data_IF_214721427670
#
_entry.id   IF_214721427670
#
_cell.length_a   1.000
_cell.length_b   1.000
_cell.length_c   1.000
_cell.angle_alpha   90.00
_cell.angle_beta   90.00
_cell.angle_gamma   90.00
#
_symmetry.space_group_name_H-M   'P 1'
#
loop_
_entity.id
_entity.type
_entity.pdbx_description
1 polymer ?
#
# COMPACT_ATOMS: atom_id res chain seq x y z
N UNK A 1 -58.54 -25.91 74.57
CA UNK A 1 -59.14 -25.28 75.88
C UNK A 1 -58.20 -25.08 76.77
N UNK A 2 -57.82 -23.44 76.82
CA UNK A 2 -56.68 -23.52 78.20
C UNK A 2 -57.38 -24.17 79.71
N UNK A 3 -56.46 -24.57 80.33
CA UNK A 3 -57.08 -24.76 81.81
C UNK A 3 -57.13 -23.52 82.73
N UNK A 4 -56.40 -21.93 82.34
CA UNK A 4 -56.72 -20.72 82.45
C UNK A 4 -58.01 -20.12 82.33
N UNK A 5 -58.65 -20.52 80.89
CA UNK A 5 -60.04 -20.38 80.34
C UNK A 5 -60.89 -20.90 80.79
N UNK A 6 -61.00 -22.40 81.06
CA UNK A 6 -61.92 -23.20 81.57
C UNK A 6 -62.28 -22.58 83.18
N UNK A 7 -60.87 -22.39 84.25
CA UNK A 7 -61.10 -21.86 85.18
C UNK A 7 -61.99 -19.75 85.40
N UNK A 8 -61.50 -19.39 84.51
CA UNK A 8 -62.38 -18.05 84.44
C UNK A 8 -63.66 -18.02 84.03
N UNK A 9 -64.12 -19.43 83.08
CA UNK A 9 -65.83 -19.38 82.68
C UNK A 9 -66.51 -19.64 84.29
N UNK A 10 -65.46 -20.99 84.45
CA UNK A 10 -66.28 -21.57 85.87
C UNK A 10 -66.30 -20.99 87.17
N UNK A 11 -65.24 -19.73 87.42
CA UNK A 11 -65.40 -18.63 88.47
C UNK A 11 -66.35 -17.91 88.00
N UNK A 12 -66.69 -17.42 86.84
CA UNK A 12 -67.67 -17.04 86.36
C UNK A 12 -69.02 -16.99 87.22
N UNK A 13 -69.63 -18.34 86.76
CA UNK A 13 -70.43 -18.84 86.86
C UNK A 13 -70.98 -18.95 88.33
N UNK A 14 -69.96 -18.82 89.63
CA UNK A 14 -70.18 -19.29 91.14
C UNK A 14 -69.67 -20.64 91.06
N UNK A 15 -69.24 -21.05 90.29
CA UNK A 15 -68.61 -22.39 90.69
C UNK A 15 -66.98 -22.65 91.60
N UNK A 16 -66.62 -23.16 92.69
CA UNK A 16 -65.39 -22.94 93.29
C UNK A 16 -64.67 -23.91 92.95
N UNK A 17 -64.13 -24.46 92.01
CA UNK A 17 -63.26 -25.85 91.82
C UNK A 17 -61.62 -25.51 91.82
N UNK A 18 -61.01 -26.16 92.78
CA UNK A 18 -59.36 -25.70 92.59
C UNK A 18 -58.84 -26.46 91.43
N UNK A 19 -57.94 -25.22 91.33
CA UNK A 19 -57.20 -25.17 89.98
C UNK A 19 -56.15 -26.62 89.58
N UNK A 20 -55.75 -27.42 90.72
CA UNK A 20 -54.96 -28.46 90.96
C UNK A 20 -56.16 -30.18 90.25
N UNK A 21 -57.35 -30.16 90.96
CA UNK A 21 -58.49 -30.89 90.29
C UNK A 21 -58.43 -30.52 88.51
N UNK A 22 -58.58 -29.39 88.34
CA UNK A 22 -59.10 -28.75 86.87
C UNK A 22 -57.76 -29.28 85.76
N UNK A 23 -56.50 -29.50 86.37
CA UNK A 23 -55.54 -29.79 85.58
C UNK A 23 -55.45 -31.23 86.01
N UNK A 24 -55.35 -31.76 86.91
CA UNK A 24 -55.71 -33.60 87.01
C UNK A 24 -56.47 -34.20 85.99
N UNK A 25 -57.79 -33.51 85.69
CA UNK A 25 -58.79 -34.04 85.29
C UNK A 25 -58.55 -33.61 83.54
N UNK A 26 -57.68 -33.02 83.43
CA UNK A 26 -57.24 -32.33 81.83
C UNK A 26 -56.51 -33.53 81.63
N UNK A 27 -55.46 -34.09 82.56
CA UNK A 27 -54.27 -34.61 82.17
C UNK A 27 -54.47 -36.07 82.48
N UNK A 28 -55.68 -36.38 82.58
CA UNK A 28 -56.02 -37.63 82.49
C UNK A 28 -56.05 -38.38 81.68
N UNK A 29 -55.30 -39.83 81.29
CA UNK A 29 -54.38 -40.18 80.11
C UNK A 29 -55.82 -40.61 79.06
N UNK A 30 -56.93 -40.96 79.84
CA UNK A 30 -58.23 -41.97 79.01
C UNK A 30 -59.11 -41.06 78.65
N UNK A 31 -59.72 -39.83 79.83
CA UNK A 31 -60.25 -38.89 79.52
C UNK A 31 -60.63 -37.88 79.69
N UNK A 32 -58.90 -37.38 79.53
CA UNK A 32 -58.61 -35.45 79.55
C UNK A 32 -59.00 -34.99 77.56
N UNK A 33 -58.64 -35.91 76.63
CA UNK A 33 -58.57 -35.21 75.36
C UNK A 33 -60.66 -35.35 75.21
N UNK A 34 -61.18 -36.10 75.87
CA UNK A 34 -62.33 -35.84 75.49
C UNK A 34 -63.37 -34.74 76.49
N UNK A 35 -62.81 -35.02 77.39
CA UNK A 35 -62.82 -33.49 78.58
C UNK A 35 -62.44 -32.29 77.80
N UNK A 36 -61.96 -31.80 77.09
CA UNK A 36 -61.35 -31.02 76.55
C UNK A 36 -62.37 -30.49 75.25
N UNK A 37 -62.16 -31.35 74.84
CA UNK A 37 -63.33 -31.80 73.91
C UNK A 37 -64.95 -31.17 73.90
N UNK A 38 -65.44 -31.47 75.20
CA UNK A 38 -66.44 -31.92 75.54
C UNK A 38 -66.66 -30.41 76.28
N UNK A 39 -65.42 -29.89 76.64
CA UNK A 39 -65.49 -28.53 77.75
C UNK A 39 -65.22 -27.40 76.06
N UNK A 40 -64.95 -27.45 75.21
CA UNK A 40 -64.82 -26.47 73.95
C UNK A 40 -65.75 -26.35 73.27
N UNK A 41 -66.98 -27.79 73.40
CA UNK A 41 -68.25 -27.17 72.85
C UNK A 41 -68.68 -26.87 73.84
N UNK A 42 -69.18 -27.42 74.71
CA UNK A 42 -70.10 -26.68 75.69
C UNK A 42 -70.08 -25.60 76.37
N UNK A 43 -68.70 -25.42 77.07
CA UNK A 43 -68.56 -23.96 77.92
C UNK A 43 -68.59 -23.16 77.12
N UNK A 44 -68.31 -23.02 75.93
CA UNK A 44 -68.37 -21.90 74.82
C UNK A 44 -69.42 -20.91 75.34
N UNK A 45 -69.08 -19.36 74.92
CA UNK A 45 -69.87 -18.07 75.46
C UNK A 45 -71.20 -18.48 74.55
N UNK A 46 -71.32 -19.12 73.23
CA UNK A 46 -72.65 -19.28 73.27
C UNK A 46 -73.75 -20.34 73.99
N UNK A 47 -72.96 -20.83 74.53
CA UNK A 47 -73.93 -22.38 75.42
C UNK A 47 -73.77 -21.47 76.94
N UNK A 48 -73.26 -21.05 77.03
CA UNK A 48 -73.77 -20.26 78.74
C UNK A 48 -74.29 -18.80 78.74
N UNK A 49 -75.55 -18.58 79.55
CA UNK A 49 -76.24 -17.82 79.56
C UNK A 49 -75.32 -16.30 80.09
N UNK A 50 -74.65 -15.76 79.83
CA UNK A 50 -74.61 -14.90 80.23
C UNK A 50 -75.23 -13.87 81.69
N UNK A 51 -74.17 -13.69 82.88
CA UNK A 51 -74.63 -13.06 83.85
C UNK A 51 -76.37 -12.32 83.56
N UNK A 52 -76.16 -11.42 82.96
CA UNK A 52 -77.12 -10.40 82.80
C UNK A 52 -78.56 -11.29 82.21
N UNK A 53 -78.29 -11.45 80.82
CA UNK A 53 -79.03 -13.09 80.53
C UNK A 53 -79.45 -14.08 81.35
N UNK A 54 -78.94 -14.16 82.48
CA UNK A 54 -79.75 -15.68 83.61
C UNK A 54 -80.16 -14.61 84.69
N UNK A 55 -79.52 -13.55 84.63
CA UNK A 55 -80.84 -12.59 85.36
C UNK A 55 -82.12 -12.05 85.17
N UNK A 56 -82.08 -11.99 83.57
CA UNK A 56 -83.16 -11.81 83.10
C UNK A 56 -84.23 -12.88 83.28
N UNK A 57 -83.52 -14.08 82.73
CA UNK A 57 -84.42 -15.31 82.57
C UNK A 57 -84.62 -15.39 84.40
N UNK A 58 -83.87 -15.67 84.98
CA UNK A 58 -84.52 -15.54 86.93
C UNK A 58 -85.84 -14.95 86.81
N UNK A 59 -85.38 -13.47 85.88
CA UNK A 59 -86.68 -12.88 86.41
C UNK A 59 -87.91 -13.03 85.61
N UNK A 60 -87.89 -13.68 84.21
CA UNK A 60 -88.52 -13.96 83.57
C UNK A 60 -89.59 -15.15 84.21
N UNK A 61 -88.76 -16.17 84.53
CA UNK A 61 -89.60 -17.16 85.44
C UNK A 61 -90.00 -16.78 86.84
N UNK A 62 -89.54 -15.74 87.54
CA UNK A 62 -90.64 -15.56 88.42
C UNK A 62 -91.67 -14.92 88.01
N UNK A 63 -91.76 -14.52 86.98
CA UNK A 63 -93.02 -13.29 86.91
C UNK A 63 -94.09 -13.98 85.87
N UNK A 64 -93.41 -15.82 85.79
CA UNK A 64 -94.49 -17.03 84.81
C UNK A 64 -94.20 -16.47 83.32
N UNK A 65 -93.59 -15.45 82.61
CA UNK A 65 -93.62 -15.14 81.18
C UNK A 65 -92.67 -16.30 80.33
N UNK A 66 -91.61 -16.95 80.90
CA UNK A 66 -91.10 -18.23 80.40
C UNK A 66 -92.41 -19.40 80.27
N UNK A 67 -93.09 -19.89 80.82
CA UNK A 67 -93.94 -20.27 80.68
C UNK A 67 -95.29 -19.94 79.30
N UNK A 68 -95.29 -18.84 79.37
CA UNK A 68 -95.45 -18.03 78.24
C UNK A 68 -95.43 -17.66 77.03
N UNK A 69 -93.97 -17.95 77.03
CA UNK A 69 -93.01 -17.84 76.31
C UNK A 69 -92.56 -19.32 75.07
N UNK A 70 -92.74 -20.33 76.59
CA UNK A 70 -92.44 -21.63 75.99
C UNK A 70 -93.97 -22.33 74.96
N UNK A 71 -95.17 -21.82 75.29
CA UNK A 71 -96.32 -21.91 74.87
C UNK A 71 -96.68 -21.32 73.92
N UNK A 72 -95.95 -20.21 73.62
CA UNK A 72 -96.21 -19.08 72.67
C UNK A 72 -95.24 -19.26 71.09
N UNK A 73 -93.84 -20.02 71.46
CA UNK A 73 -93.25 -20.76 70.68
C UNK A 73 -93.44 -21.53 69.99
N UNK A 74 -94.62 -21.55 69.10
CA UNK A 74 -95.01 -22.62 68.15
C UNK A 74 -94.02 -23.14 67.03
N UNK A 75 -93.15 -23.87 67.97
CA UNK A 75 -92.50 -25.51 67.27
C UNK A 75 -93.03 -26.27 66.51
N UNK A 76 -94.21 -26.04 66.12
CA UNK A 76 -94.43 -26.48 64.36
C UNK A 76 -94.38 -25.44 63.50
N UNK A 77 -94.03 -24.20 63.29
CA UNK A 77 -93.55 -23.31 62.76
C UNK A 77 -92.29 -23.29 62.09
N UNK A 78 -91.23 -24.64 63.05
CA UNK A 78 -90.21 -25.17 62.30
C UNK A 78 -91.08 -26.24 61.82
N UNK A 79 -91.16 -25.90 60.20
CA UNK A 79 -91.65 -26.99 59.10
C UNK A 79 -90.29 -28.21 59.62
N UNK A 80 -90.76 -29.34 59.72
CA UNK A 80 -90.47 -30.07 60.20
C UNK A 80 -89.76 -31.09 58.52
N UNK A 81 -88.74 -31.07 58.11
CA UNK A 81 -87.73 -31.26 56.61
C UNK A 81 -88.55 -32.08 56.00
N UNK A 82 -89.36 -32.28 55.20
CA UNK A 82 -90.38 -33.26 54.93
C UNK A 82 -89.20 -34.34 54.13
N UNK A 83 -89.47 -35.23 54.88
CA UNK A 83 -88.50 -37.18 54.12
C UNK A 83 -88.04 -36.32 52.45
N UNK A 84 -89.05 -36.04 51.89
CA UNK A 84 -89.25 -35.66 50.16
C UNK A 84 -87.72 -34.45 49.92
N UNK A 85 -87.82 -33.25 51.19
CA UNK A 85 -86.73 -32.44 50.71
C UNK A 85 -85.36 -33.24 51.40
N UNK A 86 -85.17 -34.03 52.19
CA UNK A 86 -84.33 -34.43 52.39
C UNK A 86 -83.81 -35.55 51.40
N UNK A 87 -84.94 -36.31 50.96
CA UNK A 87 -84.32 -37.65 49.51
C UNK A 87 -83.67 -36.60 48.59
N UNK A 88 -84.80 -35.52 48.19
CA UNK A 88 -84.12 -34.12 46.74
C UNK A 88 -82.67 -33.81 46.96
N UNK A 89 -82.56 -33.59 48.42
CA UNK A 89 -80.90 -33.06 48.62
C UNK A 89 -79.81 -33.97 48.49
N UNK A 90 -80.31 -34.94 49.18
CA UNK A 90 -79.36 -36.46 49.09
C UNK A 90 -79.14 -36.71 47.56
N UNK A 91 -80.15 -36.73 46.69
CA UNK A 91 -80.36 -36.47 45.15
C UNK A 91 -79.76 -36.00 44.56
N UNK A 92 -79.92 -34.25 44.79
CA UNK A 92 -78.56 -33.58 44.56
C UNK A 92 -77.51 -33.38 44.71
N UNK A 93 -76.90 -33.92 46.13
CA UNK A 93 -75.82 -34.01 46.44
C UNK A 93 -74.86 -35.16 45.60
N UNK A 94 -75.48 -36.23 45.52
CA UNK A 94 -75.42 -37.25 44.73
C UNK A 94 -74.71 -36.83 43.52
N UNK A 95 -75.71 -36.10 42.33
CA UNK A 95 -75.59 -35.69 41.45
C UNK A 95 -74.30 -34.76 41.28
N UNK A 96 -74.13 -34.11 42.21
CA UNK A 96 -72.93 -33.15 42.77
C UNK A 96 -71.69 -33.71 42.80
N UNK A 97 -72.16 -34.90 43.29
CA UNK A 97 -70.90 -35.41 43.64
C UNK A 97 -70.64 -36.31 42.33
N UNK A 98 -71.21 -37.06 41.81
CA UNK A 98 -71.06 -37.57 40.58
C UNK A 98 -70.11 -36.89 39.45
N UNK A 99 -70.77 -35.09 39.31
CA UNK A 99 -70.48 -34.22 38.80
C UNK A 99 -68.67 -34.21 38.28
N UNK A 100 -68.54 -33.82 40.09
CA UNK A 100 -67.25 -33.69 40.98
C UNK A 100 -66.34 -34.49 40.55
N UNK A 101 -66.61 -35.73 40.49
CA UNK A 101 -65.49 -37.26 40.68
C UNK A 101 -65.64 -37.19 38.87
N UNK A 102 -66.17 -36.82 38.19
CA UNK A 102 -66.25 -36.95 36.43
C UNK A 102 -65.01 -35.95 35.99
N UNK A 103 -65.29 -34.58 36.55
CA UNK A 103 -64.47 -33.71 36.49
C UNK A 103 -63.07 -33.59 36.96
N UNK A 104 -62.72 -34.31 38.21
CA UNK A 104 -61.80 -34.85 38.82
C UNK A 104 -60.78 -35.69 38.21
N UNK A 105 -62.03 -36.24 37.51
CA UNK A 105 -60.86 -37.43 36.49
C UNK A 105 -60.63 -36.79 35.61
N UNK A 106 -60.96 -36.07 34.47
CA UNK A 106 -61.32 -35.17 33.37
C UNK A 106 -59.79 -34.86 33.59
N UNK A 107 -59.63 -33.92 34.73
CA UNK A 107 -58.30 -32.83 35.60
C UNK A 107 -57.22 -34.30 35.25
N UNK A 108 -57.21 -34.74 36.03
CA UNK A 108 -56.17 -36.04 36.57
C UNK A 108 -55.89 -36.25 35.25
N UNK A 109 -56.88 -37.03 33.74
CA UNK A 109 -56.18 -37.25 32.52
C UNK A 109 -55.79 -36.34 31.92
N UNK A 110 -55.95 -34.65 31.93
CA UNK A 110 -54.95 -33.43 31.03
C UNK A 110 -53.51 -33.50 31.79
N UNK A 111 -53.49 -33.34 33.34
CA UNK A 111 -52.49 -33.40 34.23
C UNK A 111 -51.46 -34.54 33.58
N UNK A 112 -51.60 -36.09 33.33
CA UNK A 112 -51.17 -36.85 32.99
C UNK A 112 -50.54 -36.28 31.52
N UNK A 113 -51.81 -36.07 30.53
CA UNK A 113 -51.16 -35.77 29.14
C UNK A 113 -49.85 -34.57 29.49
N UNK A 114 -50.31 -33.49 30.29
CA UNK A 114 -49.25 -32.28 30.35
C UNK A 114 -48.14 -32.72 31.03
N UNK A 115 -48.01 -33.61 32.05
CA UNK A 115 -47.02 -34.44 32.67
C UNK A 115 -45.84 -34.60 31.17
N UNK A 116 -46.50 -35.91 30.27
CA UNK A 116 -46.34 -36.48 29.66
C UNK A 116 -45.24 -35.28 28.62
N UNK A 117 -46.27 -34.36 28.46
CA UNK A 117 -45.75 -33.42 27.06
C UNK A 117 -44.53 -32.84 27.90
N UNK A 118 -44.65 -31.83 28.80
CA UNK A 118 -43.23 -31.69 29.43
C UNK A 118 -41.91 -32.22 29.23
N UNK A 119 -42.42 -34.01 29.63
CA UNK A 119 -41.16 -34.71 29.66
C UNK A 119 -40.83 -35.15 28.01
N UNK A 120 -41.51 -35.29 27.33
CA UNK A 120 -41.07 -34.95 25.71
C UNK A 120 -40.17 -33.95 25.35
N UNK A 121 -41.25 -32.60 25.91
CA UNK A 121 -40.20 -31.27 25.33
C UNK A 121 -38.69 -31.45 25.94
N UNK A 122 -38.50 -31.87 27.22
CA UNK A 122 -37.64 -32.12 27.67
C UNK A 122 -36.22 -32.63 27.35
N UNK A 123 -36.99 -33.86 26.75
CA UNK A 123 -36.14 -34.79 25.50
C UNK A 123 -35.48 -34.32 24.42
N UNK A 124 -36.57 -33.00 24.09
CA UNK A 124 -36.60 -32.82 22.72
C UNK A 124 -35.29 -31.73 22.93
N UNK A 125 -35.67 -30.65 23.86
CA UNK A 125 -34.50 -29.79 24.61
C UNK A 125 -33.33 -30.05 24.61
N UNK A 126 -33.16 -31.00 25.51
CA UNK A 126 -31.51 -31.61 25.26
C UNK A 126 -31.11 -31.87 24.23
N UNK A 127 -31.67 -33.07 23.62
CA UNK A 127 -31.05 -33.49 22.07
C UNK A 127 -31.12 -31.83 20.90
N UNK A 128 -31.94 -30.83 21.08
CA UNK A 128 -31.51 -29.90 20.20
C UNK A 128 -30.08 -29.35 21.01
N UNK A 129 -30.08 -28.96 21.97
CA UNK A 129 -29.02 -28.73 22.72
C UNK A 129 -27.88 -29.45 22.82
N UNK A 130 -27.72 -30.55 22.51
CA UNK A 130 -26.76 -31.59 21.89
C UNK A 130 -26.23 -31.34 20.65
N UNK A 131 -27.13 -31.22 19.50
CA UNK A 131 -27.02 -30.84 18.35
C UNK A 131 -26.53 -29.60 18.03
N UNK A 132 -26.39 -28.53 19.07
CA UNK A 132 -26.30 -27.34 18.87
C UNK A 132 -25.06 -26.98 19.43
N UNK A 133 -24.61 -27.95 20.37
CA UNK A 133 -23.52 -28.00 21.20
C UNK A 133 -22.54 -28.78 20.00
N UNK A 134 -22.56 -29.73 19.40
CA UNK A 134 -21.31 -30.25 18.09
C UNK A 134 -21.47 -29.47 16.81
N UNK A 135 -22.56 -29.25 16.60
CA UNK A 135 -22.44 -28.10 15.56
C UNK A 135 -21.41 -26.89 15.68
N UNK A 136 -21.91 -26.19 17.12
CA UNK A 136 -21.27 -25.34 17.23
C UNK A 136 -19.40 -25.55 17.35
N UNK A 137 -18.95 -26.81 18.10
CA UNK A 137 -18.02 -27.51 17.97
C UNK A 137 -17.08 -27.74 16.92
N UNK A 138 -18.15 -28.02 15.86
CA UNK A 138 -17.33 -28.22 14.42
C UNK A 138 -17.23 -27.04 13.79
N UNK A 139 -17.90 -26.20 13.83
CA UNK A 139 -17.65 -24.85 13.45
C UNK A 139 -16.65 -24.07 14.24
N UNK A 140 -16.13 -24.34 15.55
CA UNK A 140 -14.99 -23.57 16.24
C UNK A 140 -13.81 -24.18 15.66
N UNK A 141 -14.16 -25.82 15.58
CA UNK A 141 -13.13 -26.07 14.75
C UNK A 141 -12.42 -26.11 13.52
N UNK A 142 -13.35 -26.04 12.24
CA UNK A 142 -13.23 -25.36 10.94
C UNK A 142 -12.37 -23.79 10.85
N UNK A 143 -13.12 -23.30 12.03
CA UNK A 143 -12.83 -21.46 11.87
C UNK A 143 -11.41 -21.33 12.26
N UNK A 144 -10.83 -22.47 13.63
CA UNK A 144 -9.55 -22.29 13.95
C UNK A 144 -8.19 -23.26 12.77
N UNK A 145 -9.45 -24.12 12.00
CA UNK A 145 -8.58 -24.96 10.66
C UNK A 145 -7.80 -23.35 9.45
N UNK A 146 -9.68 -22.72 9.31
CA UNK A 146 -8.93 -21.69 8.64
C UNK A 146 -7.88 -20.19 8.93
N UNK A 147 -7.97 -20.43 10.22
CA UNK A 147 -7.07 -19.23 11.07
C UNK A 147 -6.36 -19.82 10.73
N UNK A 148 -5.41 -20.74 11.29
CA UNK A 148 -3.88 -21.55 11.03
C UNK A 148 -4.04 -21.22 9.55
N UNK A 149 -4.60 -21.61 8.71
CA UNK A 149 -4.35 -21.71 7.27
C UNK A 149 -3.68 -20.41 6.73
N UNK A 150 -4.64 -19.45 7.18
CA UNK A 150 -4.56 -17.78 7.19
C UNK A 150 -3.44 -17.36 7.48
N UNK A 151 -2.57 -18.27 8.73
CA UNK A 151 -1.27 -17.67 9.32
C UNK A 151 -0.29 -17.71 8.68
N UNK A 152 -0.19 -19.33 8.29
CA UNK A 152 0.77 -20.22 7.45
C UNK A 152 0.52 -19.35 6.02
N UNK A 153 -0.51 -18.84 5.56
CA UNK A 153 -0.40 -18.45 4.10
C UNK A 153 0.27 -16.63 4.08
N UNK A 154 0.33 -16.40 5.30
CA UNK A 154 0.49 -14.82 5.30
C UNK A 154 2.08 -14.85 5.63
N UNK A 155 1.99 -15.76 6.98
CA UNK A 155 3.72 -16.14 7.17
C UNK A 155 4.92 -16.42 5.56
N UNK A 156 4.14 -17.15 4.59
CA UNK A 156 4.40 -17.40 3.42
C UNK A 156 4.77 -16.31 2.34
N UNK A 157 3.38 -15.33 2.65
CA UNK A 157 3.91 -14.15 1.91
C UNK A 157 4.59 -13.46 2.16
N UNK A 158 5.00 -12.60 3.56
CA UNK A 158 5.59 -12.49 4.02
C UNK A 158 7.70 -12.29 3.68
N UNK A 159 7.74 -13.89 3.82
CA UNK A 159 8.41 -14.40 3.69
C UNK A 159 9.32 -14.59 2.12
N UNK A 160 8.57 -14.63 1.27
CA UNK A 160 8.15 -14.51 -0.43
C UNK A 160 8.67 -13.29 -0.46
N UNK A 161 7.53 -11.95 0.01
CA UNK A 161 8.44 -10.69 -0.34
C UNK A 161 9.63 -10.37 0.03
N UNK A 162 9.63 -10.59 1.54
CA UNK A 162 11.34 -10.40 1.93
C UNK A 162 12.34 -10.75 0.58
N UNK A 163 12.40 -12.06 0.86
CA UNK A 163 13.30 -12.75 -0.42
C UNK A 163 13.27 -11.92 -1.84
N UNK A 164 11.80 -11.46 -2.45
CA UNK A 164 12.01 -10.97 -3.62
C UNK A 164 12.69 -9.27 -3.18
N UNK A 165 12.24 -8.77 -2.46
CA UNK A 165 12.72 -7.23 -1.99
C UNK A 165 14.60 -7.80 -1.28
N UNK A 166 14.94 -8.52 -0.78
CA UNK A 166 16.37 -8.74 -0.69
C UNK A 166 17.05 -9.06 -2.73
N UNK A 167 16.31 -10.00 -3.15
CA UNK A 167 17.07 -10.33 -4.34
C UNK A 167 16.93 -8.98 -5.43
N UNK A 168 16.04 -8.37 -5.21
CA UNK A 168 16.07 -6.55 -5.92
C UNK A 168 16.85 -6.15 -5.37
N UNK A 169 17.10 -5.74 -4.04
CA UNK A 169 18.54 -5.36 -3.52
C UNK A 169 19.82 -5.54 -4.51
N UNK A 170 19.76 -7.09 -4.43
CA UNK A 170 21.27 -7.42 -4.59
C UNK A 170 21.18 -7.38 -6.11
N UNK A 171 20.15 -7.44 -7.26
CA UNK A 171 20.42 -7.35 -8.57
C UNK A 171 20.68 -5.60 -8.61
N UNK A 172 19.54 -4.50 -7.75
CA UNK A 172 20.19 -3.00 -8.11
C UNK A 172 21.32 -2.47 -7.73
N UNK A 173 22.23 -3.06 -6.66
CA UNK A 173 23.69 -3.24 -6.14
C UNK A 173 24.41 -3.52 -7.42
N UNK A 174 24.07 -4.78 -8.23
CA UNK A 174 24.97 -5.24 -9.10
C UNK A 174 24.82 -4.42 -10.49
N UNK A 175 23.68 -3.68 -10.73
CA UNK A 175 23.19 -2.88 -11.46
C UNK A 175 24.28 -1.48 -11.20
N UNK A 176 24.07 -1.37 -9.84
CA UNK A 176 24.89 0.16 -10.10
C UNK A 176 26.25 -0.35 -10.03
N UNK A 177 27.00 -1.27 -9.69
CA UNK A 177 28.64 -2.15 -9.81
C UNK A 177 28.98 -1.74 -11.49
N UNK A 178 27.72 -2.63 -12.09
CA UNK A 178 28.31 -2.41 -13.49
C UNK A 178 27.98 -1.37 -14.14
N UNK A 179 27.53 -0.04 -13.71
CA UNK A 179 26.98 1.08 -14.40
C UNK A 179 28.42 1.70 -14.13
N UNK A 180 28.74 1.39 -12.62
CA UNK A 180 29.76 2.72 -11.95
C UNK A 180 31.16 2.19 -13.03
N UNK A 181 31.18 0.92 -12.47
CA UNK A 181 32.49 0.25 -13.80
C UNK A 181 31.93 0.75 -15.51
N UNK A 182 31.31 0.89 -16.30
CA UNK A 182 31.07 1.11 -17.82
C UNK A 182 31.29 2.95 -17.65
N UNK A 183 30.12 3.83 -16.66
CA UNK A 183 30.74 4.93 -16.74
C UNK A 183 31.92 5.42 -16.35
N UNK A 184 33.06 4.60 -15.32
CA UNK A 184 34.59 4.67 -15.35
C UNK A 184 35.16 4.39 -16.39
N UNK A 185 34.93 3.34 -17.07
CA UNK A 185 36.10 3.43 -18.38
C UNK A 185 35.16 4.26 -19.73
N UNK A 186 33.79 4.57 -19.23
CA UNK A 186 33.82 5.51 -20.29
C UNK A 186 34.40 6.99 -20.10
N UNK A 187 34.70 7.64 -18.80
CA UNK A 187 35.60 8.46 -18.44
C UNK A 187 36.73 8.57 -18.80
N UNK A 188 37.13 7.37 -18.68
CA UNK A 188 38.61 7.03 -18.71
C UNK A 188 38.92 7.34 -20.03
N UNK A 189 38.13 6.61 -21.02
CA UNK A 189 38.06 7.15 -22.58
C UNK A 189 38.27 7.77 -22.82
N UNK A 190 37.51 9.07 -22.64
CA UNK A 190 37.47 10.61 -22.83
C UNK A 190 38.28 11.21 -22.39
N UNK A 191 38.66 11.27 -21.54
CA UNK A 191 40.30 11.26 -20.96
C UNK A 191 41.08 11.26 -22.07
N UNK A 192 41.54 9.97 -22.39
CA UNK A 192 42.33 9.62 -23.34
C UNK A 192 42.04 9.98 -24.30
N UNK A 193 40.89 10.94 -25.13
CA UNK A 193 40.51 11.13 -26.27
C UNK A 193 41.20 12.09 -26.25
N UNK A 194 40.66 13.89 -24.73
CA UNK A 194 40.69 14.71 -24.68
C UNK A 194 42.09 14.95 -24.46
N UNK A 195 43.39 14.04 -24.02
CA UNK A 195 44.61 14.03 -24.18
C UNK A 195 45.30 14.10 -25.69
N UNK A 196 44.32 13.09 -26.15
CA UNK A 196 44.78 12.99 -27.45
C UNK A 196 44.65 13.98 -28.26
N UNK A 197 43.09 14.41 -28.49
CA UNK A 197 43.02 16.10 -29.10
C UNK A 197 44.18 17.10 -28.50
N UNK A 198 44.34 17.15 -27.59
CA UNK A 198 45.58 18.26 -26.78
C UNK A 198 46.52 17.41 -27.66
N UNK A 199 46.73 16.79 -27.67
CA UNK A 199 48.40 16.14 -28.38
C UNK A 199 47.71 16.43 -30.52
N UNK A 200 47.34 16.34 -30.41
CA UNK A 200 46.67 16.86 -31.84
C UNK A 200 46.68 18.24 -32.64
N UNK A 201 46.63 18.80 -31.97
CA UNK A 201 45.90 20.45 -31.59
C UNK A 201 47.56 21.41 -31.99
N UNK A 202 48.51 20.30 -30.93
CA UNK A 202 49.29 21.05 -30.95
C UNK A 202 50.37 20.74 -32.23
N UNK A 203 49.74 22.15 -33.19
CA UNK A 203 51.00 22.21 -34.40
C UNK A 203 52.20 22.20 -33.51
N UNK A 204 53.12 21.23 -34.56
CA UNK A 204 54.68 20.96 -34.38
C UNK A 204 55.15 22.68 -34.31
N UNK A 205 55.80 23.07 -33.16
CA UNK A 205 56.46 24.33 -33.10
C UNK A 205 57.58 24.76 -34.41
N UNK A 206 58.44 23.49 -35.04
CA UNK A 206 59.65 23.59 -35.59
C UNK A 206 58.46 24.39 -37.20
N UNK A 207 57.61 23.10 -37.39
CA UNK A 207 56.17 23.64 -38.90
C UNK A 207 56.03 25.46 -38.44
N UNK A 208 55.43 25.82 -37.25
CA UNK A 208 55.32 27.19 -37.38
C UNK A 208 56.78 28.01 -37.87
N UNK A 209 57.70 27.43 -36.68
CA UNK A 209 59.03 28.45 -36.75
C UNK A 209 59.59 28.54 -38.54
N UNK A 210 59.46 27.48 -39.26
CA UNK A 210 59.43 27.01 -40.61
C UNK A 210 58.73 28.30 -41.64
N UNK A 211 57.45 28.08 -41.21
CA UNK A 211 56.23 29.11 -41.79
C UNK A 211 56.69 30.24 -41.91
N UNK A 212 57.21 30.76 -41.02
CA UNK A 212 57.96 32.30 -40.02
C UNK A 212 59.00 32.18 -40.98
N UNK A 213 59.90 31.52 -41.04
CA UNK A 213 61.02 31.65 -41.64
C UNK A 213 61.02 32.12 -43.12
N UNK A 214 59.91 30.99 -43.80
CA UNK A 214 59.73 30.69 -45.24
C UNK A 214 59.18 32.47 -45.87
N UNK A 215 58.24 33.06 -44.96
CA UNK A 215 57.49 34.21 -45.06
C UNK A 215 58.80 35.43 -44.72
N UNK A 216 59.58 35.06 -44.05
CA UNK A 216 60.78 36.23 -44.09
C UNK A 216 61.84 36.03 -44.90
N UNK A 217 62.27 34.86 -45.25
CA UNK A 217 63.12 34.94 -46.86
C UNK A 217 62.18 35.22 -48.15
N UNK A 218 60.73 35.23 -48.20
CA UNK A 218 59.97 35.78 -49.50
C UNK A 218 59.83 37.05 -49.45
N UNK A 219 59.94 37.65 -48.43
CA UNK A 219 59.90 38.97 -48.21
C UNK A 219 61.32 39.70 -48.42
N UNK A 220 62.50 38.97 -48.10
CA UNK A 220 63.80 39.21 -48.20
C UNK A 220 64.12 39.13 -50.06
N UNK A 221 63.55 38.33 -50.64
CA UNK A 221 63.34 37.82 -51.88
C UNK A 221 62.76 39.28 -52.48
N UNK A 222 61.19 39.69 -52.38
CA UNK A 222 60.86 40.74 -53.23
C UNK A 222 61.52 41.67 -52.86
N UNK A 223 62.41 41.96 -51.59
CA UNK A 223 63.32 43.33 -51.54
C UNK A 223 64.27 43.14 -52.56
N UNK A 224 64.73 42.10 -52.55
CA UNK A 224 66.33 42.21 -53.81
C UNK A 224 65.61 42.08 -54.96
N UNK A 225 64.78 41.33 -55.07
CA UNK A 225 64.27 41.69 -56.97
C UNK A 225 63.58 42.60 -57.36
N UNK A 226 62.92 43.73 -56.33
CA UNK A 226 62.64 45.03 -56.84
C UNK A 226 63.78 45.45 -56.60
N UNK A 227 64.81 45.64 -55.89
CA UNK A 227 66.00 46.48 -56.06
C UNK A 227 66.99 45.86 -57.22
N UNK A 228 67.01 44.90 -57.43
CA UNK A 228 67.86 44.55 -58.78
C UNK A 228 67.31 44.76 -59.97
N UNK A 229 65.58 45.07 -60.05
CA UNK A 229 64.86 45.51 -61.29
C UNK A 229 64.84 46.76 -61.98
N UNK A 230 64.96 47.94 -60.75
CA UNK A 230 65.54 48.94 -60.23
C UNK A 230 66.96 49.85 -60.87
N UNK A 231 67.71 48.69 -60.59
CA UNK A 231 68.74 48.82 -60.62
C UNK A 231 69.61 48.47 -62.36
N UNK A 232 68.91 47.40 -62.58
CA UNK A 232 68.58 47.39 -64.03
C UNK A 232 68.29 48.17 -65.07
N UNK A 233 67.43 48.52 -64.76
CA UNK A 233 66.33 50.08 -65.35
C UNK A 233 67.14 51.25 -65.59
N UNK A 234 67.73 51.90 -64.07
CA UNK A 234 68.45 52.93 -64.06
C UNK A 234 69.65 52.51 -64.89
N UNK A 235 70.51 51.68 -64.84
CA UNK A 235 71.59 51.36 -65.99
C UNK A 235 71.20 51.48 -67.46
N UNK A 236 69.95 50.45 -67.62
CA UNK A 236 69.51 50.34 -69.01
C UNK A 236 69.23 51.98 -69.60
N UNK A 237 68.23 53.00 -68.49
CA UNK A 237 68.15 54.63 -69.30
C UNK A 237 69.57 55.42 -69.17
N UNK A 238 70.10 54.86 -68.45
CA UNK A 238 71.94 55.89 -68.79
C UNK A 238 72.23 55.03 -69.73
N UNK A 239 72.37 53.83 -69.49
CA UNK A 239 72.99 53.05 -71.15
C UNK A 239 72.53 53.73 -72.39
N UNK A 240 71.29 53.82 -72.48
CA UNK A 240 70.40 54.39 -73.70
C UNK A 240 70.61 55.78 -74.06
N UNK A 241 71.20 56.99 -73.07
CA UNK A 241 71.05 58.18 -73.05
C UNK A 241 72.51 58.15 -73.66
N UNK A 242 73.42 57.52 -72.85
CA UNK A 242 75.13 57.45 -73.54
C UNK A 242 75.16 56.62 -74.97
N UNK A 243 74.36 56.04 -75.26
CA UNK A 243 74.41 55.41 -76.16
C UNK A 243 73.78 56.40 -77.75
N UNK A 244 72.41 57.14 -77.20
CA UNK A 244 72.10 58.40 -78.02
C UNK A 244 73.11 59.77 -78.30
N UNK A 245 73.80 59.88 -76.96
CA UNK A 245 74.98 60.70 -77.13
C UNK A 245 76.20 60.19 -77.68
N UNK A 246 76.69 59.39 -78.19
CA UNK A 246 77.96 58.58 -79.04
C UNK A 246 77.08 58.47 -80.78
N UNK A 247 75.54 59.01 -80.79
CA UNK A 247 75.57 57.99 -82.23
C UNK A 247 74.83 59.21 -82.92
N UNK A 248 75.30 60.32 -82.53
CA UNK A 248 74.97 61.79 -82.52
C UNK A 248 73.77 61.72 -83.39
N UNK A 249 72.38 61.14 -83.25
CA UNK A 249 70.99 61.73 -83.48
C UNK A 249 70.35 62.85 -82.99
N UNK A 250 69.83 63.28 -84.53
CA UNK A 250 69.03 64.44 -84.05
C UNK A 250 68.23 64.57 -83.00
N UNK A 251 68.27 65.82 -82.30
CA UNK A 251 67.61 65.93 -81.10
C UNK A 251 66.03 65.58 -81.13
N UNK A 252 65.60 64.63 -79.99
CA UNK A 252 64.29 63.76 -80.34
C UNK A 252 63.38 64.81 -79.68
N UNK A 253 62.20 65.21 -80.24
CA UNK A 253 60.97 65.98 -79.43
C UNK A 253 60.82 66.02 -78.37
N UNK A 254 61.01 67.25 -77.39
CA UNK A 254 60.62 66.93 -75.79
C UNK A 254 59.81 65.98 -75.55
N UNK A 255 58.45 65.90 -76.29
CA UNK A 255 57.40 64.90 -75.94
C UNK A 255 57.51 64.00 -75.92
N UNK A 256 58.40 63.32 -76.68
CA UNK A 256 58.69 61.91 -76.82
C UNK A 256 59.50 61.32 -74.88
N UNK A 257 60.69 62.27 -74.90
CA UNK A 257 61.53 62.11 -73.82
C UNK A 257 60.40 62.14 -72.10
N UNK A 258 59.32 63.33 -72.33
CA UNK A 258 58.82 63.13 -71.23
C UNK A 258 57.82 62.12 -70.99
N UNK A 259 56.98 61.33 -72.53
CA UNK A 259 56.18 60.53 -72.56
C UNK A 259 57.17 58.73 -72.36
N UNK A 260 58.27 59.15 -72.40
CA UNK A 260 58.86 58.08 -72.13
C UNK A 260 59.17 57.70 -70.03
N UNK A 261 59.71 59.23 -69.50
CA UNK A 261 59.87 59.31 -68.15
C UNK A 261 58.51 58.94 -67.39
N UNK A 262 57.32 59.34 -68.21
CA UNK A 262 55.83 59.24 -67.19
C UNK A 262 55.58 57.50 -67.48
N UNK A 263 56.02 56.61 -68.19
CA UNK A 263 55.65 55.74 -69.14
C UNK A 263 56.75 54.36 -67.71
N UNK A 264 58.34 55.07 -67.71
CA UNK A 264 59.44 54.99 -66.45
C UNK A 264 58.42 54.79 -64.79
N UNK A 265 58.32 55.97 -64.73
CA UNK A 265 57.55 56.21 -63.65
C UNK A 265 56.13 55.36 -63.08
N UNK A 266 55.72 55.10 -64.09
CA UNK A 266 54.45 54.12 -64.15
C UNK A 266 55.25 52.53 -63.94
N UNK A 267 56.17 51.90 -64.40
CA UNK A 267 57.14 50.88 -64.63
C UNK A 267 57.46 50.86 -62.76
N UNK A 268 58.09 52.08 -62.36
CA UNK A 268 58.48 52.09 -61.06
C UNK A 268 57.74 51.68 -59.92
N UNK A 269 56.18 52.49 -60.39
CA UNK A 269 55.33 52.13 -59.80
C UNK A 269 54.71 50.54 -59.43
N UNK A 270 54.63 50.04 -60.52
CA UNK A 270 54.36 48.97 -61.30
C UNK A 270 55.43 47.02 -60.44
N UNK A 271 56.55 47.35 -60.62
CA UNK A 271 57.79 46.44 -60.29
C UNK A 271 57.68 45.74 -58.65
N UNK A 272 57.08 46.64 -58.19
CA UNK A 272 56.91 45.97 -56.21
C UNK A 272 55.72 45.01 -56.07
N UNK A 273 54.43 45.21 -56.68
CA UNK A 273 53.17 44.76 -57.08
C UNK A 273 53.30 43.58 -57.20
N UNK A 274 53.92 43.58 -58.28
CA UNK A 274 54.55 42.41 -59.68
C UNK A 274 55.58 41.42 -58.86
N UNK A 275 56.53 41.83 -58.61
CA UNK A 275 57.72 41.58 -57.53
C UNK A 275 56.68 40.30 -56.53
N UNK A 276 55.76 40.95 -55.47
CA UNK A 276 55.30 40.50 -54.52
C UNK A 276 54.34 39.63 -55.28
N UNK A 277 54.03 39.36 -56.34
CA UNK A 277 52.54 38.73 -56.76
C UNK A 277 53.52 37.66 -57.45
N UNK A 278 54.66 37.95 -57.69
CA UNK A 278 55.54 36.94 -58.78
C UNK A 278 56.34 35.72 -57.59
N UNK A 279 56.60 36.16 -56.41
CA UNK A 279 57.26 35.75 -55.30
C UNK A 279 56.16 34.90 -54.10
N UNK A 280 54.96 35.47 -54.17
CA UNK A 280 53.85 35.08 -53.28
C UNK A 280 53.76 33.43 -54.82
N UNK A 281 53.67 33.28 -55.71
CA UNK A 281 52.92 32.03 -56.49
C UNK A 281 54.02 31.31 -56.92
N UNK A 282 55.16 31.80 -57.26
CA UNK A 282 56.03 30.83 -57.27
C UNK A 282 56.61 30.06 -56.27
N UNK A 283 56.97 30.99 -55.16
CA UNK A 283 57.69 30.16 -53.65
C UNK A 283 56.73 30.01 -52.61
N UNK A 284 56.33 31.27 -51.81
CA UNK A 284 55.56 30.92 -50.70
C UNK A 284 53.95 29.98 -50.98
N UNK A 285 53.12 30.28 -52.17
CA UNK A 285 52.01 29.54 -51.79
C UNK A 285 52.43 27.73 -52.32
N UNK A 286 53.39 27.38 -52.95
CA UNK A 286 53.62 26.24 -53.60
C UNK A 286 54.29 25.46 -52.20
N UNK A 287 55.40 26.41 -51.29
CA UNK A 287 55.71 26.02 -50.18
C UNK A 287 54.62 25.46 -48.99
N UNK A 288 54.04 26.84 -48.73
CA UNK A 288 52.47 26.10 -47.77
C UNK A 288 52.10 25.33 -47.93
N UNK A 289 51.43 24.95 -49.48
CA UNK A 289 50.92 23.73 -50.07
C UNK A 289 51.56 22.58 -49.69
N UNK A 290 52.86 22.55 -50.07
CA UNK A 290 53.63 21.60 -49.37
C UNK A 290 54.11 20.99 -48.06
N UNK A 291 54.38 22.08 -47.11
CA UNK A 291 53.95 21.84 -45.58
C UNK A 291 53.16 21.66 -44.84
N UNK A 292 52.09 21.92 -45.54
CA UNK A 292 50.91 21.32 -45.73
C UNK A 292 50.61 20.20 -45.40
N UNK A 293 50.81 19.90 -46.88
CA UNK A 293 50.59 18.01 -47.44
C UNK A 293 52.00 17.04 -46.19
N UNK A 294 52.64 17.68 -45.98
CA UNK A 294 54.07 17.12 -44.85
C UNK A 294 53.80 16.74 -43.71
N UNK A 295 52.78 17.80 -43.17
CA UNK A 295 51.74 17.42 -42.09
C UNK A 295 50.59 16.64 -42.34
N UNK A 296 50.78 15.72 -43.49
CA UNK A 296 50.16 14.91 -43.53
C UNK A 296 50.88 13.67 -42.49
N UNK A 297 52.12 13.29 -41.89
CA UNK A 297 52.61 12.75 -40.56
C UNK A 297 51.72 13.66 -39.27
N UNK A 298 50.90 14.54 -39.58
CA UNK A 298 50.10 14.27 -38.20
C UNK A 298 48.94 13.67 -38.22
N UNK A 299 48.36 13.28 -39.44
CA UNK A 299 47.42 12.06 -39.95
C UNK A 299 48.03 10.30 -39.90
N UNK A 300 49.20 10.35 -39.93
CA UNK A 300 50.19 9.32 -39.07
C UNK A 300 50.05 9.01 -37.72
N UNK A 301 49.96 10.55 -36.98
CA UNK A 301 49.78 10.39 -35.61
C UNK A 301 48.04 10.02 -34.88
N UNK A 302 47.71 11.04 -36.16
CA UNK A 302 45.99 10.75 -35.71
C UNK A 302 45.47 9.55 -36.11
N UNK A 303 46.18 8.71 -36.87
CA UNK A 303 45.91 6.71 -37.29
C UNK A 303 46.61 6.56 -36.09
N UNK A 304 47.77 6.64 -35.56
CA UNK A 304 48.32 5.78 -34.40
C UNK A 304 47.59 6.03 -33.19
N UNK A 305 46.78 7.48 -32.80
CA UNK A 305 45.98 7.68 -31.62
C UNK A 305 44.47 7.09 -32.21
N UNK A 306 44.25 7.11 -33.59
CA UNK A 306 42.37 5.66 -33.72
C UNK A 306 43.48 4.79 -33.09
N UNK A 307 43.92 3.77 -33.63
CA UNK A 307 44.29 2.53 -32.69
C UNK A 307 44.66 2.69 -31.75
N UNK A 308 45.17 3.35 -30.59
CA UNK A 308 45.25 3.31 -29.28
C UNK A 308 43.69 3.53 -28.33
N UNK A 309 42.82 4.22 -29.38
CA UNK A 309 41.29 4.23 -29.10
C UNK A 309 40.87 2.70 -29.56
N UNK A 310 40.89 2.06 -30.61
CA UNK A 310 40.41 0.76 -30.72
C UNK A 310 40.41 0.08 -29.11
N UNK A 311 39.09 -0.82 -28.99
CA UNK A 311 38.65 -0.91 -27.82
C UNK A 311 39.65 -2.45 -27.94
N UNK A 312 40.41 -3.02 -28.83
CA UNK A 312 41.48 -4.36 -29.20
C UNK A 312 42.03 -4.46 -28.60
N UNK A 313 43.01 -3.61 -27.75
CA UNK A 313 43.31 -3.65 -26.91
C UNK A 313 43.59 -2.85 -25.14
N UNK A 314 42.41 -3.28 -24.61
CA UNK A 314 41.71 -3.16 -23.34
C UNK A 314 41.61 -4.54 -22.95
N UNK A 315 42.64 -5.41 -21.76
CA UNK A 315 41.99 -6.71 -21.61
C UNK A 315 40.81 -6.88 -20.76
N UNK A 316 40.16 -5.82 -20.28
CA UNK A 316 39.08 -5.69 -19.93
C UNK A 316 37.52 -6.29 -20.48
N UNK A 317 37.80 -6.54 -21.90
CA UNK A 317 36.53 -7.37 -22.68
C UNK A 317 36.98 -8.56 -22.82
N UNK A 318 37.89 -9.33 -22.16
CA UNK A 318 38.48 -10.71 -21.94
C UNK A 318 36.97 -11.67 -20.67
N UNK A 319 36.49 -10.56 -20.20
CA UNK A 319 35.11 -11.20 -19.09
C UNK A 319 34.15 -10.81 -19.36
N UNK A 320 33.47 -11.01 -20.64
CA UNK A 320 31.95 -10.58 -20.90
C UNK A 320 31.28 -11.97 -21.63
N UNK A 321 30.31 -12.61 -21.03
CA UNK A 321 30.13 -13.80 -21.40
C UNK A 321 29.64 -14.04 -23.44
N UNK A 322 30.09 -15.01 -23.50
CA UNK A 322 30.25 -15.57 -25.43
C UNK A 322 29.30 -14.98 -26.19
N UNK A 323 27.90 -14.71 -25.80
CA UNK A 323 26.55 -14.50 -26.40
C UNK A 323 26.64 -13.57 -26.86
N UNK A 324 27.22 -11.88 -26.06
CA UNK A 324 27.25 -10.54 -26.80
C UNK A 324 28.38 -10.65 -27.51
N UNK A 325 29.15 -11.47 -27.64
CA UNK A 325 30.76 -11.47 -28.19
C UNK A 325 30.32 -11.07 -29.78
N UNK A 326 29.24 -12.55 -29.85
CA UNK A 326 28.64 -12.74 -31.70
C UNK A 326 28.00 -11.32 -31.76
N UNK A 327 26.95 -10.74 -31.31
CA UNK A 327 26.31 -9.99 -32.10
C UNK A 327 26.55 -8.98 -31.84
N UNK A 328 28.00 -8.38 -31.15
CA UNK A 328 28.54 -6.89 -31.21
C UNK A 328 29.55 -6.87 -32.51
N UNK A 329 30.37 -8.25 -32.35
CA UNK A 329 31.22 -8.54 -33.86
C UNK A 329 30.48 -7.88 -35.12
N UNK A 330 29.35 -8.91 -34.97
CA UNK A 330 28.21 -8.71 -36.28
C UNK A 330 27.82 -7.21 -36.42
N UNK A 331 27.83 -6.42 -35.52
CA UNK A 331 26.99 -5.41 -35.86
C UNK A 331 28.29 -4.52 -36.32
N UNK A 332 29.69 -4.12 -35.38
CA UNK A 332 30.90 -3.71 -35.84
C UNK A 332 30.94 -3.86 -37.07
N UNK A 333 31.13 -5.44 -37.87
CA UNK A 333 31.50 -5.88 -39.09
C UNK A 333 30.54 -5.00 -40.16
N UNK A 334 29.60 -5.12 -39.77
CA UNK A 334 28.11 -4.53 -40.73
C UNK A 334 28.41 -3.23 -40.85
N UNK A 335 28.99 -2.23 -39.79
CA UNK A 335 29.01 -0.93 -39.89
C UNK A 335 30.16 -0.85 -40.75
N UNK A 336 31.35 -1.45 -40.40
CA UNK A 336 32.71 -1.42 -41.14
C UNK A 336 32.28 -1.50 -42.87
N UNK A 337 31.78 -2.77 -43.18
CA UNK A 337 31.26 -3.19 -44.22
C UNK A 337 30.11 -1.67 -45.10
N UNK A 338 29.22 -1.02 -44.35
CA UNK A 338 28.64 0.02 -44.62
C UNK A 338 29.58 1.08 -45.08
N UNK A 339 30.09 1.98 -44.44
CA UNK A 339 31.20 2.74 -44.11
C UNK A 339 31.81 2.38 -45.33
N UNK A 340 32.42 1.52 -45.76
CA UNK A 340 33.34 0.87 -46.65
C UNK A 340 33.10 0.98 -47.79
N UNK A 341 31.43 0.34 -48.54
CA UNK A 341 30.52 0.38 -49.73
C UNK A 341 29.77 2.09 -49.85
N UNK A 342 29.94 2.42 -48.73
CA UNK A 342 29.44 4.21 -48.56
C UNK A 342 30.61 5.33 -49.55
N UNK A 343 31.92 4.62 -48.93
CA UNK A 343 33.50 5.38 -49.52
C UNK A 343 33.79 4.97 -50.94
N UNK A 344 33.35 3.68 -51.50
CA UNK A 344 33.24 3.07 -52.89
C UNK A 344 32.16 3.70 -53.63
N UNK A 345 30.74 3.94 -53.07
CA UNK A 345 29.96 4.83 -53.96
C UNK A 345 30.62 6.04 -54.16
N UNK A 346 31.25 7.02 -53.21
CA UNK A 346 31.75 8.20 -53.46
C UNK A 346 32.86 8.17 -54.40
N UNK A 347 33.40 7.43 -54.83
CA UNK A 347 34.95 7.29 -55.58
C UNK A 347 34.49 6.97 -56.65
N UNK A 348 33.05 6.73 -57.38
CA UNK A 348 33.39 6.30 -58.89
C UNK A 348 33.08 8.31 -59.25
N UNK A 349 33.84 8.41 -60.60
CA UNK A 349 33.65 9.61 -60.78
C UNK A 349 32.49 9.61 -61.70
N UNK A 350 31.54 10.23 -61.89
CA UNK A 350 30.50 10.55 -62.76
C UNK A 350 30.56 11.47 -64.04
N UNK A 351 30.75 10.77 -65.26
CA UNK A 351 30.79 10.85 -66.81
C UNK A 351 29.52 11.60 -67.00
N UNK A 352 30.25 13.18 -67.59
CA UNK A 352 29.18 13.76 -67.86
C UNK A 352 28.37 13.55 -69.08
N UNK A 353 26.88 13.59 -69.49
CA UNK A 353 26.30 13.76 -70.45
C UNK A 353 26.64 14.20 -71.89
N UNK A 354 26.62 13.16 -73.09
CA UNK A 354 26.59 14.03 -74.24
C UNK A 354 25.69 15.21 -74.50
N UNK A 355 26.63 16.25 -75.26
CA UNK A 355 25.98 17.59 -75.61
C UNK A 355 25.47 16.78 -77.31
N UNK A 356 23.95 17.44 -77.48
CA UNK A 356 23.46 17.08 -78.63
C UNK A 356 23.59 18.65 -79.10
#
# INVERSE_FOLDING_TARGET
MDVSELENIIRGYGIAIDRRSLQAALEDPEHGTAFTEWARLHLGPDNLLSRDELALYSSLDKSGQIDKLVAGQDLAAVQALSEREIQTAIEELNRSTAAIVKQTESLRLQQDALAKLVKSNAKVEEARSDLVFQRNQKHDAERKKIVTSVEELSQNLEFRASDLEQQSNLSKKGLQQTLDSLLHSDDKLLLSLRKLGLELETEDPEDRENIEKLREICMRLIKYTVETVRTKLDRLYLEALSSAHQNNEPPHPSDDVQTSQEELESLYAEILPVAQMSVEQQYLEPALKALSSKSGQSLSRSAAAVVYVSPSQNPSYKSMPDNTRLTNAWTTCWTILSVSQLALRLSIPTRPPPQI
#
